data_IF_992865814561
#
_entry.id   IF_992865814561
#
_cell.length_a   1.000
_cell.length_b   1.000
_cell.length_c   1.000
_cell.angle_alpha   90.00
_cell.angle_beta   90.00
_cell.angle_gamma   90.00
#
_symmetry.space_group_name_H-M   'P 1'
#
loop_
_entity.id
_entity.type
_entity.pdbx_description
1 polymer ?
#
# COMPACT_ATOMS: atom_id res chain seq x y z
N UNK A 1 -9.79 -6.13 32.17
CA UNK A 1 -10.10 -7.03 30.74
C UNK A 1 -8.67 -6.25 29.81
N UNK A 2 -7.29 -6.98 29.58
CA UNK A 2 -5.89 -6.88 28.80
C UNK A 2 -6.19 -7.76 27.73
N UNK A 3 -6.68 -8.45 27.80
CA UNK A 3 -6.90 -9.52 26.43
C UNK A 3 -7.41 -9.04 25.11
N UNK A 4 -8.19 -7.51 25.29
CA UNK A 4 -8.47 -7.38 23.73
C UNK A 4 -7.70 -6.41 22.78
N UNK A 5 -6.36 -5.46 23.42
CA UNK A 5 -5.62 -5.07 23.35
C UNK A 5 -5.24 -5.57 21.78
N UNK A 6 -4.85 -6.83 22.10
CA UNK A 6 -4.04 -7.11 21.36
C UNK A 6 -5.05 -7.92 19.65
N UNK A 7 -6.59 -7.94 19.84
CA UNK A 7 -7.48 -8.40 18.82
C UNK A 7 -8.02 -7.00 18.18
N UNK A 8 -7.67 -5.62 18.75
CA UNK A 8 -7.44 -4.39 18.13
C UNK A 8 -6.83 -4.08 17.38
N UNK A 9 -4.94 -4.32 17.50
CA UNK A 9 -4.14 -4.15 17.32
C UNK A 9 -4.06 -5.05 15.70
N UNK A 10 -4.65 -5.96 15.91
CA UNK A 10 -4.62 -7.59 14.79
C UNK A 10 -6.01 -6.47 13.80
N UNK A 11 -7.06 -6.00 14.32
CA UNK A 11 -7.87 -5.46 13.65
C UNK A 11 -7.40 -3.94 12.86
N UNK A 12 -6.86 -3.14 13.33
CA UNK A 12 -5.63 -1.84 13.18
C UNK A 12 -4.99 -2.94 11.76
N UNK A 13 -4.40 -4.12 12.04
CA UNK A 13 -3.29 -4.54 10.62
C UNK A 13 -3.91 -4.73 9.22
N UNK A 14 -5.18 -5.39 9.55
CA UNK A 14 -5.90 -5.55 8.32
C UNK A 14 -6.51 -4.46 7.95
N UNK A 15 -7.21 -3.37 8.54
CA UNK A 15 -7.49 -2.04 8.09
C UNK A 15 -6.53 -1.25 7.19
N UNK A 16 -5.38 -0.91 8.01
CA UNK A 16 -4.18 -0.27 7.10
C UNK A 16 -3.84 -1.16 5.99
N UNK A 17 -3.53 -2.41 5.93
CA UNK A 17 -3.44 -3.20 5.03
C UNK A 17 -4.61 -2.63 3.84
N UNK A 18 -6.02 -2.83 4.06
CA UNK A 18 -6.74 -2.09 3.38
C UNK A 18 -6.93 -1.01 2.57
N UNK A 19 -6.43 -0.05 3.79
CA UNK A 19 -6.26 1.06 3.29
C UNK A 19 -5.36 1.41 2.23
N UNK A 20 -3.98 0.65 2.37
CA UNK A 20 -2.95 1.13 1.09
C UNK A 20 -3.45 0.62 -0.07
N UNK A 21 -4.45 -0.73 0.16
CA UNK A 21 -5.13 -1.00 -1.44
C UNK A 21 -5.71 -0.28 -1.77
N UNK A 22 -7.30 0.20 -0.96
CA UNK A 22 -7.55 1.83 -1.53
C UNK A 22 -7.08 2.83 -1.85
N UNK A 23 -6.13 3.28 -1.46
CA UNK A 23 -4.74 4.16 -1.85
C UNK A 23 -4.72 3.99 -3.45
N UNK A 24 -3.67 2.68 -3.23
CA UNK A 24 -3.23 1.95 -4.84
C UNK A 24 -4.68 2.16 -5.77
N UNK A 25 -5.47 1.54 -5.35
CA UNK A 25 -6.91 1.64 -6.87
C UNK A 25 -7.31 3.17 -6.73
N UNK A 26 -7.50 3.83 -5.49
CA UNK A 26 -7.89 4.92 -5.75
C UNK A 26 -7.03 5.80 -7.07
N UNK A 27 -5.80 5.66 -6.99
CA UNK A 27 -5.05 6.18 -7.78
C UNK A 27 -5.40 5.94 -9.25
N UNK A 28 -6.19 4.77 -8.99
CA UNK A 28 -5.88 3.74 -10.32
C UNK A 28 -7.35 4.63 -11.78
N UNK A 29 -8.32 5.18 -10.80
CA UNK A 29 -10.06 5.46 -10.80
C UNK A 29 -9.91 7.19 -11.05
N UNK A 30 -9.01 7.90 -10.18
CA UNK A 30 -9.37 9.34 -9.88
C UNK A 30 -8.38 10.07 -10.70
N UNK A 31 -6.83 9.39 -10.47
CA UNK A 31 -5.70 10.67 -10.57
C UNK A 31 -5.58 10.69 -12.33
N UNK A 32 -5.47 11.67 -12.83
CA UNK A 32 -5.11 12.28 -14.11
C UNK A 32 -3.57 12.38 -14.35
N UNK A 33 -2.78 12.39 -12.78
CA UNK A 33 -1.59 11.82 -12.99
C UNK A 33 -1.00 11.07 -11.66
N UNK A 34 0.15 10.04 -12.07
CA UNK A 34 0.11 8.80 -10.95
C UNK A 34 0.38 7.78 -11.51
N UNK A 35 1.39 6.89 -10.81
CA UNK A 35 1.78 5.61 -11.73
C UNK A 35 0.66 4.80 -12.26
N UNK A 36 -0.18 4.61 -11.96
CA UNK A 36 -1.53 3.87 -12.29
C UNK A 36 -1.96 4.32 -13.25
N UNK A 37 -2.12 5.71 -13.65
CA UNK A 37 -2.63 6.25 -14.96
C UNK A 37 -1.58 6.10 -15.94
N UNK A 38 -0.35 5.85 -15.79
CA UNK A 38 1.05 6.01 -16.29
C UNK A 38 0.65 4.56 -16.79
N UNK A 39 -0.01 3.37 -16.12
CA UNK A 39 -0.01 2.42 -17.07
C UNK A 39 -0.80 2.20 -17.93
N UNK A 40 -2.37 2.85 -17.13
CA UNK A 40 -3.31 3.05 -18.34
C UNK A 40 -2.89 3.49 -19.61
N UNK A 41 -2.56 4.76 -19.66
CA UNK A 41 -1.71 5.71 -20.44
C UNK A 41 -1.18 4.89 -21.47
N UNK A 42 -0.06 4.57 -20.93
CA UNK A 42 0.77 3.09 -21.84
C UNK A 42 0.27 2.21 -22.20
N UNK A 43 -0.97 1.88 -21.67
CA UNK A 43 -1.07 0.14 -21.84
C UNK A 43 -2.23 0.32 -23.05
N UNK A 44 -3.16 1.86 -23.24
CA UNK A 44 -3.64 2.33 -24.18
C UNK A 44 -2.83 2.55 -25.56
N UNK A 45 -1.68 2.72 -25.69
CA UNK A 45 -0.83 3.16 -26.58
C UNK A 45 0.12 1.77 -26.90
N UNK A 46 -0.17 0.56 -26.25
CA UNK A 46 0.45 -0.83 -26.51
C UNK A 46 2.15 -0.23 -26.47
N UNK A 47 2.65 0.69 -25.17
CA UNK A 47 3.97 1.00 -25.32
C UNK A 47 4.35 -0.05 -23.97
N UNK A 48 4.00 -1.68 -24.04
CA UNK A 48 4.33 -2.29 -23.11
C UNK A 48 5.68 -2.14 -22.74
N UNK A 49 6.39 -1.74 -22.91
CA UNK A 49 8.04 -1.40 -22.14
C UNK A 49 7.96 -0.46 -20.95
N UNK A 50 6.89 0.94 -20.93
CA UNK A 50 6.84 1.72 -20.27
C UNK A 50 5.73 1.05 -18.88
N UNK A 51 4.82 0.15 -19.48
CA UNK A 51 3.80 0.09 -18.88
C UNK A 51 4.13 -1.27 -17.63
N UNK A 52 5.72 -1.77 -18.03
CA UNK A 52 6.81 -3.05 -17.50
C UNK A 52 7.45 -2.34 -16.08
N UNK A 53 7.67 -1.11 -17.11
CA UNK A 53 8.68 -0.28 -15.88
C UNK A 53 7.97 0.56 -15.19
N UNK A 54 6.22 1.13 -15.21
CA UNK A 54 5.74 1.63 -14.48
C UNK A 54 4.85 0.29 -13.52
N UNK A 55 4.63 -0.50 -13.61
CA UNK A 55 4.83 -2.16 -13.04
C UNK A 55 5.35 -2.18 -12.12
N UNK A 56 6.90 -1.79 -12.77
CA UNK A 56 8.03 -2.48 -11.14
C UNK A 56 7.83 -1.24 -10.41
N UNK A 57 7.87 -0.65 -10.27
CA UNK A 57 8.09 1.21 -9.79
C UNK A 57 7.20 0.81 -9.02
N UNK A 58 5.87 0.71 -9.16
CA UNK A 58 4.61 0.27 -8.24
C UNK A 58 4.60 -1.23 -7.29
N UNK A 59 5.11 -2.03 -8.15
CA UNK A 59 5.94 -2.94 -6.81
C UNK A 59 6.83 -2.43 -5.78
N UNK A 60 7.74 -1.51 -5.95
CA UNK A 60 8.42 -0.79 -5.07
C UNK A 60 7.92 -0.31 -4.04
N UNK A 61 7.00 0.99 -4.90
CA UNK A 61 6.36 1.75 -4.09
C UNK A 61 5.39 0.72 -2.96
N UNK A 62 4.77 -0.02 -3.67
CA UNK A 62 4.08 -1.22 -2.73
C UNK A 62 4.93 -1.58 -1.63
N UNK A 63 5.73 -2.05 -1.71
CA UNK A 63 6.89 -2.83 -1.28
C UNK A 63 7.16 -1.68 0.19
N UNK A 64 7.39 -0.70 -0.43
CA UNK A 64 8.18 0.29 1.02
C UNK A 64 6.72 1.00 1.33
N UNK A 65 5.90 0.84 1.17
CA UNK A 65 4.44 1.41 1.58
C UNK A 65 4.00 -0.03 2.65
N UNK A 66 4.50 -1.10 2.37
CA UNK A 66 3.81 -2.42 2.47
C UNK A 66 5.34 -2.16 4.41
N UNK A 67 6.53 -2.20 4.01
CA UNK A 67 7.21 -2.10 4.87
C UNK A 67 7.35 -0.62 5.71
N UNK A 68 6.96 0.64 5.00
CA UNK A 68 6.52 1.58 6.56
C UNK A 68 5.59 1.14 7.22
N UNK A 69 4.03 0.63 7.20
CA UNK A 69 3.31 -0.28 7.88
C UNK A 69 4.14 -1.10 8.56
N UNK A 70 4.91 -2.28 8.26
CA UNK A 70 5.13 -2.73 8.96
C UNK A 70 6.62 -2.33 9.86
N UNK A 71 7.00 -1.75 9.66
CA UNK A 71 7.83 -0.47 10.88
C UNK A 71 6.98 0.08 12.07
N UNK A 72 5.59 0.73 11.38
CA UNK A 72 5.42 1.56 12.56
C UNK A 72 4.59 -0.10 13.38
N UNK A 73 4.05 -0.95 12.70
CA UNK A 73 3.43 -2.03 13.62
C UNK A 73 4.52 -2.23 14.83
N UNK A 74 6.06 -2.83 14.60
CA UNK A 74 7.21 -3.11 15.02
C UNK A 74 7.13 -2.16 16.53
N UNK A 75 7.30 -0.83 15.82
CA UNK A 75 7.81 0.28 16.75
C UNK A 75 6.87 0.33 18.28
N UNK A 76 5.28 0.45 17.40
CA UNK A 76 3.89 0.92 18.63
C UNK A 76 3.99 -0.74 19.46
N UNK A 77 3.99 -1.76 19.01
CA UNK A 77 4.46 -3.04 19.56
C UNK A 77 5.24 -3.08 20.63
N UNK A 78 6.88 -2.76 20.30
CA UNK A 78 7.74 -3.03 21.18
C UNK A 78 7.35 -1.71 22.15
N UNK A 79 5.97 -0.48 22.08
CA UNK A 79 6.31 0.76 23.02
C UNK A 79 4.74 0.27 23.79
N UNK A 80 4.27 -0.80 23.72
CA UNK A 80 3.35 -1.32 24.36
C UNK A 80 3.38 -2.45 25.24
N UNK A 81 4.65 -2.77 24.99
CA UNK A 81 5.15 -4.47 25.47
C UNK A 81 5.69 -3.77 27.15
N UNK A 82 5.24 -3.13 27.89
CA UNK A 82 5.69 -3.57 28.95
C UNK A 82 4.50 -3.77 30.28
#
# INVERSE_FOLDING_TARGET
LPYSLPFLFNGMKISMTLAIIGVIVGEFITSQRGLGYIILFAGSRFETAIVMAALLVLCIVGLVLYGLVALTEQIIMKRFGE
#
